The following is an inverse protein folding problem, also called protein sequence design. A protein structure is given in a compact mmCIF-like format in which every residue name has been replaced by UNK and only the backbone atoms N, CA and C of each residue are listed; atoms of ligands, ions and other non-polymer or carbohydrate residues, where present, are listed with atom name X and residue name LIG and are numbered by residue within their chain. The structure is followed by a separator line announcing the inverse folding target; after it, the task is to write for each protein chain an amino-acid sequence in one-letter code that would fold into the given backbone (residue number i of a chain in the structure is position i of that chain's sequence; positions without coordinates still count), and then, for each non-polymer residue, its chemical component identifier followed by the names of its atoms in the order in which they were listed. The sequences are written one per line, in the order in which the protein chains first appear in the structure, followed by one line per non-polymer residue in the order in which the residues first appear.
data_IF_982686391577
#
_entry.id   IF_982686391577
#
_cell.length_a   1.000
_cell.length_b   1.000
_cell.length_c   1.000
_cell.angle_alpha   90.00
_cell.angle_beta   90.00
_cell.angle_gamma   90.00
#
_symmetry.space_group_name_H-M   'P 1'
#
loop_
_entity.id
_entity.type
_entity.pdbx_description
1 polymer ?
#
# COMPACT_ATOMS: atom_id res chain seq x y z
N UNK A 1 14.22 13.34 -1.60
CA UNK A 1 13.87 11.42 -2.36
C UNK A 1 13.13 11.10 -1.20
N UNK A 2 12.08 11.17 -1.14
CA UNK A 2 11.13 10.40 0.11
C UNK A 2 10.62 8.82 -0.65
N UNK A 3 11.36 8.21 0.39
CA UNK A 3 11.15 6.39 0.11
C UNK A 3 9.92 6.10 0.92
N UNK A 4 8.33 5.70 0.52
CA UNK A 4 7.40 4.99 0.95
C UNK A 4 7.38 3.20 1.39
N UNK A 5 7.63 2.62 1.64
CA UNK A 5 7.07 1.26 1.89
C UNK A 5 5.95 0.88 2.77
N UNK A 6 5.13 -0.31 1.97
CA UNK A 6 3.37 -0.38 2.40
C UNK A 6 4.28 -1.84 2.59
N UNK A 7 3.87 -2.19 3.92
CA UNK A 7 3.66 -3.35 3.93
C UNK A 7 2.32 -4.18 4.54
N UNK A 8 1.73 -4.96 3.74
CA UNK A 8 0.22 -5.54 3.02
C UNK A 8 0.20 -7.10 3.59
N UNK A 9 -0.68 -7.54 3.44
CA UNK A 9 -1.03 -9.02 3.70
C UNK A 9 -1.03 -9.15 1.89
N UNK A 10 -0.92 -10.24 1.95
CA UNK A 10 -0.90 -10.82 0.57
C UNK A 10 -2.33 -11.27 0.34
N UNK A 11 -3.23 -10.35 -0.91
CA UNK A 11 -4.26 -11.10 -1.31
C UNK A 11 -5.13 -10.11 -0.71
N UNK A 12 -5.24 -8.97 0.49
CA UNK A 12 -5.68 -7.98 0.52
C UNK A 12 -5.75 -6.80 -0.52
N UNK A 13 -5.20 -6.53 -1.15
CA UNK A 13 -4.76 -4.92 -2.23
C UNK A 13 -4.90 -6.45 -3.59
N UNK A 14 -6.06 -5.67 -4.71
CA UNK A 14 -5.86 -5.56 -6.02
C UNK A 14 -5.08 -5.16 -6.77
N UNK A 15 -5.04 -5.76 -8.04
CA UNK A 15 -4.13 -4.67 -8.96
C UNK A 15 -4.55 -3.25 -9.23
N UNK A 16 -5.74 -2.73 -8.84
CA UNK A 16 -6.26 -1.52 -8.79
C UNK A 16 -6.27 -0.91 -8.00
N UNK A 17 -6.44 -1.75 -7.25
CA UNK A 17 -6.14 -0.59 -5.21
C UNK A 17 -4.55 -0.77 -5.40
N UNK A 18 -3.61 -0.98 -5.82
CA UNK A 18 -2.45 -1.21 -6.01
C UNK A 18 -1.84 -0.06 -7.01
N UNK A 19 -2.55 0.33 -7.78
CA UNK A 19 -2.03 1.09 -8.66
C UNK A 19 -3.08 2.75 -8.15
N UNK A 20 -4.28 2.63 -7.65
CA UNK A 20 -4.23 3.97 -7.10
C UNK A 20 -3.69 4.18 -5.96
N UNK A 21 -2.91 3.43 -5.08
CA UNK A 21 -2.12 3.79 -4.16
C UNK A 21 -0.75 4.34 -4.67
N UNK A 22 -0.57 3.82 -5.62
CA UNK A 22 0.87 4.79 -6.38
C UNK A 22 0.93 5.91 -6.67
N UNK A 23 -0.83 6.13 -7.55
CA UNK A 23 -1.06 7.43 -8.03
C UNK A 23 -1.02 7.95 -7.02
N UNK A 24 -2.66 8.31 -6.10
CA UNK A 24 -2.44 8.90 -4.65
C UNK A 24 -1.65 9.39 -4.06
N UNK A 25 -0.48 8.91 -3.53
CA UNK A 25 0.77 8.45 -2.75
C UNK A 25 1.08 9.63 -3.67
N UNK A 26 1.71 9.03 -4.88
CA UNK A 26 2.54 10.36 -5.43
C UNK A 26 1.93 11.83 -5.42
N UNK A 27 0.54 11.84 -5.82
CA UNK A 27 -0.26 12.94 -5.67
C UNK A 27 0.38 13.82 -4.45
N UNK A 28 0.42 13.32 -3.16
CA UNK A 28 -0.04 13.84 -2.18
C UNK A 28 1.22 14.33 -1.91
N UNK A 29 2.29 13.81 -2.24
CA UNK A 29 3.91 14.22 -1.85
C UNK A 29 4.24 15.33 -2.96
N UNK A 30 3.81 15.43 -3.90
CA UNK A 30 4.13 16.78 -5.10
C UNK A 30 3.54 17.91 -4.25
N UNK A 31 2.19 17.72 -3.91
CA UNK A 31 1.25 18.34 -2.88
C UNK A 31 2.38 19.34 -1.86
N UNK A 32 2.50 18.47 -0.76
CA UNK A 32 3.09 18.38 0.63
C UNK A 32 4.28 19.02 0.24
N UNK A 33 5.56 17.57 -0.42
CA UNK A 33 6.52 18.04 0.00
C UNK A 33 7.20 18.93 -1.25
N UNK A 34 6.39 18.57 -2.83
CA UNK A 34 6.89 19.02 -4.05
C UNK A 34 6.72 20.59 -4.29
N UNK A 35 5.53 21.15 -3.07
CA UNK A 35 5.30 22.49 -3.07
C UNK A 35 4.07 22.45 -4.28
N UNK A 36 3.34 21.63 -4.58
CA UNK A 36 2.45 21.43 -6.43
C UNK A 36 3.52 21.65 -7.69
N UNK A 37 5.10 21.49 -7.75
CA UNK A 37 6.12 21.29 -8.69
C UNK A 37 5.30 19.77 -8.94
N UNK A 38 5.25 19.61 -10.33
CA UNK A 38 4.67 18.25 -10.79
C UNK A 38 6.15 17.49 -11.33
N UNK A 39 7.68 18.14 -11.51
CA UNK A 39 8.17 16.85 -11.64
C UNK A 39 9.10 16.55 -10.57
N UNK A 40 8.48 17.17 -9.30
CA UNK A 40 9.07 16.48 -7.95
C UNK A 40 8.69 14.99 -8.10
N UNK A 41 7.76 14.44 -8.62
CA UNK A 41 7.44 12.77 -8.80
C UNK A 41 8.40 11.98 -9.06
N UNK A 42 9.53 12.34 -10.30
CA UNK A 42 10.73 11.40 -10.64
C UNK A 42 11.84 11.65 -9.39
N UNK A 43 11.26 12.01 -8.17
CA UNK A 43 11.89 11.94 -7.02
C UNK A 43 11.19 11.05 -5.72
N UNK A 44 10.44 10.42 -5.80
CA UNK A 44 9.19 9.87 -5.34
C UNK A 44 9.19 8.40 -5.23
N UNK A 45 9.75 7.32 -4.32
CA UNK A 45 9.95 5.93 -4.75
C UNK A 45 8.76 5.43 -3.63
N UNK A 46 8.07 4.90 -4.16
CA UNK A 46 6.68 3.70 -3.86
C UNK A 46 7.16 1.96 -3.61
N UNK A 47 6.99 1.30 -2.35
CA UNK A 47 7.32 -0.21 -2.31
C UNK A 47 6.48 -0.26 -1.92
N UNK A 48 5.70 -1.70 -2.14
CA UNK A 48 4.72 -2.74 -2.10
C UNK A 48 5.21 -4.10 -1.44
N UNK A 49 5.17 -4.27 -0.48
CA UNK A 49 5.64 -5.78 0.33
C UNK A 49 4.39 -6.64 0.63
N UNK A 50 4.09 -7.42 -0.06
CA UNK A 50 2.98 -8.32 0.53
C UNK A 50 3.80 -9.60 1.19
N UNK A 51 2.98 -10.00 2.41
CA UNK A 51 3.74 -10.87 3.05
C UNK A 51 2.13 -11.80 3.46
N UNK A 52 2.24 -13.43 3.72
CA UNK A 52 2.06 -14.25 3.93
C UNK A 52 0.75 -13.98 5.41
N UNK A 53 -0.25 -14.15 5.17
CA UNK A 53 -1.46 -13.98 6.41
C UNK A 53 -0.68 -14.31 7.73
N UNK A 54 0.06 -15.35 7.83
CA UNK A 54 0.66 -16.15 9.01
C UNK A 54 1.51 -15.50 9.15
N UNK A 55 2.34 -14.44 8.80
CA UNK A 55 3.53 -13.28 9.16
C UNK A 55 2.73 -12.14 10.01
N UNK A 56 1.35 -12.37 10.02
CA UNK A 56 0.97 -11.18 10.66
C UNK A 56 0.52 -11.03 11.92
N UNK A 57 0.03 -10.65 12.46
CA UNK A 57 -0.54 -10.62 13.87
C UNK A 57 -1.38 -9.42 14.49
N UNK A 58 -2.53 -9.70 14.61
CA UNK A 58 -3.52 -8.53 14.91
C UNK A 58 -4.30 -8.81 15.93
N UNK A 59 -3.42 -8.24 17.49
CA UNK A 59 -3.58 -8.42 18.71
C UNK A 59 -3.35 -9.63 19.33
N UNK A 60 -4.57 -10.77 19.35
CA UNK A 60 -4.25 -12.01 19.68
C UNK A 60 -4.94 -13.12 18.49
N UNK A 61 -5.27 -12.10 17.50
CA UNK A 61 -5.63 -13.03 16.06
C UNK A 61 -4.76 -13.18 15.22
N UNK A 62 -4.34 -14.23 14.44
CA UNK A 62 -3.57 -14.15 13.46
C UNK A 62 -4.27 -14.71 12.15
N UNK A 63 -4.09 -13.60 11.12
CA UNK A 63 -5.15 -13.89 9.92
C UNK A 63 -4.49 -15.19 9.24
N UNK A 64 -6.27 -15.67 8.50
CA UNK A 64 -5.90 -16.55 7.84
C UNK A 64 -5.67 -16.71 6.36
N UNK A 65 -5.16 -17.27 5.44
CA UNK A 65 -5.95 -17.13 4.01
C UNK A 65 -7.44 -16.81 3.74
N UNK A 66 -8.17 -17.64 4.73
CA UNK A 66 -9.67 -17.25 4.36
C UNK A 66 -9.91 -16.19 4.66
N UNK A 67 -9.46 -15.65 5.93
CA UNK A 67 -9.98 -14.37 6.43
C UNK A 67 -9.86 -13.54 5.22
N UNK A 68 -8.62 -13.27 5.13
CA UNK A 68 -8.02 -12.14 3.60
C UNK A 68 -9.00 -12.25 2.46
N UNK A 69 -9.25 -13.50 2.22
CA UNK A 69 -10.09 -13.84 0.65
C UNK A 69 -11.35 -13.22 1.17
N UNK A 70 -11.95 -13.81 2.34
CA UNK A 70 -13.25 -13.20 2.96
C UNK A 70 -13.25 -11.57 2.64
N UNK A 71 -11.88 -10.92 3.57
CA UNK A 71 -12.14 -9.19 3.69
C UNK A 71 -12.22 -8.59 2.26
N UNK A 72 -11.32 -9.19 1.54
CA UNK A 72 -10.68 -8.87 0.29
C UNK A 72 -12.30 -8.53 -0.83
N UNK A 73 -12.80 -9.40 -0.82
CA UNK A 73 -13.74 -9.55 -1.60
C UNK A 73 -15.30 -8.81 -1.00
N UNK A 74 -15.06 -8.41 0.43
CA UNK A 74 -15.98 -7.32 0.81
C UNK A 74 -15.49 -5.96 1.09
N UNK A 75 -14.49 -5.69 0.52
CA UNK A 75 -14.10 -4.57 0.96
C UNK A 75 -14.00 -3.73 -0.77
#
# INVERSE_FOLDING_TARGET
MPFINIQTIEGLLDENSKAELFKRITELFIEIEGKGNPSFQEHIWIRIDEYPPEQWQLGRMRPTKEMIDFISKNA
#
